data_IF_490137367934
#
_entry.id   IF_490137367934
#
_cell.length_a   1.000
_cell.length_b   1.000
_cell.length_c   1.000
_cell.angle_alpha   90.00
_cell.angle_beta   90.00
_cell.angle_gamma   90.00
#
_symmetry.space_group_name_H-M   'P 1'
#
loop_
_entity.id
_entity.type
_entity.pdbx_description
1 polymer ?
#
# COMPACT_ATOMS: atom_id res chain seq x y z
N UNK A 1 11.33 -29.20 1.73
CA UNK A 1 10.74 -27.99 1.09
C UNK A 1 10.14 -26.54 2.05
N UNK A 2 11.16 -25.65 2.09
CA UNK A 2 11.34 -24.72 3.41
C UNK A 2 10.28 -24.23 2.86
N UNK A 3 8.99 -24.18 3.66
CA UNK A 3 8.09 -23.11 3.88
C UNK A 3 8.50 -21.97 5.00
N UNK A 4 8.87 -21.40 4.32
CA UNK A 4 9.18 -19.93 5.49
C UNK A 4 7.87 -19.47 5.31
N UNK A 5 7.89 -19.74 6.33
CA UNK A 5 6.31 -18.93 7.48
C UNK A 5 6.60 -17.68 7.35
N UNK A 6 6.09 -16.36 7.09
CA UNK A 6 6.32 -15.49 6.93
C UNK A 6 5.92 -14.99 8.41
N UNK A 7 6.40 -14.02 9.58
CA UNK A 7 6.40 -14.08 10.71
C UNK A 7 5.41 -13.77 11.06
N UNK A 8 4.22 -14.09 11.61
CA UNK A 8 2.57 -13.42 11.96
C UNK A 8 2.95 -11.89 12.94
N UNK A 9 4.37 -11.60 13.41
CA UNK A 9 4.50 -10.22 13.81
C UNK A 9 4.26 -9.19 12.74
N UNK A 10 4.72 -9.65 11.36
CA UNK A 10 4.77 -9.19 10.57
C UNK A 10 3.70 -8.65 9.67
N UNK A 11 2.38 -9.35 9.45
CA UNK A 11 1.30 -9.53 9.31
C UNK A 11 0.62 -8.70 10.31
N UNK A 12 1.04 -8.75 11.41
CA UNK A 12 -0.03 -8.14 12.47
C UNK A 12 0.27 -6.31 12.24
N UNK A 13 1.97 -6.43 12.09
CA UNK A 13 2.40 -5.17 11.90
C UNK A 13 1.59 -4.16 10.06
N UNK A 14 1.61 -5.50 9.57
CA UNK A 14 1.17 -4.74 8.06
C UNK A 14 -0.75 -4.80 8.94
N UNK A 15 -1.27 -5.45 8.79
CA UNK A 15 -2.84 -5.11 9.24
C UNK A 15 -2.81 -3.82 10.37
N UNK A 16 -1.97 -3.56 10.93
CA UNK A 16 -2.11 -2.30 12.14
C UNK A 16 -1.54 -1.26 10.84
N UNK A 17 -1.05 -0.79 9.87
CA UNK A 17 -0.77 0.26 9.21
C UNK A 17 -2.05 0.24 8.17
N UNK A 18 -2.71 -0.91 7.53
CA UNK A 18 -3.96 -0.98 6.96
C UNK A 18 -5.22 -0.26 7.82
N UNK A 19 -5.20 -0.98 9.06
CA UNK A 19 -6.21 -0.13 9.82
C UNK A 19 -5.79 1.88 10.19
N UNK A 20 -4.89 1.83 9.95
CA UNK A 20 -4.27 3.32 10.03
C UNK A 20 -4.27 4.04 9.18
N UNK A 21 -4.76 4.01 7.38
CA UNK A 21 -4.04 4.33 5.99
C UNK A 21 -4.55 5.93 6.08
N UNK A 22 -5.30 6.19 7.13
CA UNK A 22 -5.13 7.93 7.31
C UNK A 22 -3.99 8.66 7.75
N UNK A 23 -3.31 8.17 8.25
CA UNK A 23 -1.93 8.20 8.96
C UNK A 23 -0.53 7.86 7.92
N UNK A 24 -0.88 7.13 7.65
CA UNK A 24 0.10 6.40 6.39
C UNK A 24 0.34 7.16 5.27
N UNK A 25 1.47 6.82 5.05
CA UNK A 25 2.28 7.14 3.18
C UNK A 25 1.61 6.42 2.56
N UNK A 26 1.36 7.08 1.13
CA UNK A 26 1.28 5.50 0.22
C UNK A 26 2.15 4.71 0.13
N UNK A 27 3.28 4.61 -0.10
CA UNK A 27 4.02 3.56 -0.17
C UNK A 27 4.18 2.93 1.03
N UNK A 28 4.12 2.92 2.26
CA UNK A 28 3.89 2.62 3.16
C UNK A 28 2.89 1.81 3.16
N UNK A 29 1.59 2.02 2.94
CA UNK A 29 0.57 0.89 2.82
C UNK A 29 0.31 0.66 1.89
N UNK A 30 1.06 0.90 0.71
CA UNK A 30 1.58 -0.40 -0.74
C UNK A 30 2.48 -1.66 0.05
N UNK A 31 3.15 -1.26 0.65
CA UNK A 31 4.06 -2.50 0.97
C UNK A 31 3.40 -2.94 1.91
N UNK A 32 2.68 -2.63 2.86
CA UNK A 32 1.54 -3.71 3.89
C UNK A 32 0.65 -4.13 2.80
N UNK A 33 0.36 -4.00 1.57
CA UNK A 33 -0.84 -4.92 0.76
C UNK A 33 0.05 -5.57 0.29
N UNK A 34 0.86 -5.55 -0.50
CA UNK A 34 1.72 -6.50 -0.90
C UNK A 34 2.58 -7.97 -0.03
N UNK A 35 2.58 -7.77 1.08
CA UNK A 35 2.42 -8.54 2.52
C UNK A 35 1.38 -9.06 2.49
N UNK A 36 0.24 -8.55 2.53
CA UNK A 36 -0.58 -9.28 3.06
C UNK A 36 -1.34 -9.86 1.79
N UNK A 37 -0.81 -9.81 0.69
CA UNK A 37 -1.25 -10.54 -1.11
C UNK A 37 -0.92 -11.70 -0.73
N UNK A 38 0.43 -11.75 -0.49
CA UNK A 38 1.68 -12.31 -0.66
C UNK A 38 1.28 -13.82 0.65
N UNK A 39 1.03 -13.13 1.47
CA UNK A 39 1.32 -13.93 2.75
C UNK A 39 0.46 -13.86 4.14
N UNK A 40 -0.95 -13.56 3.88
CA UNK A 40 -2.28 -13.15 4.26
C UNK A 40 -2.56 -14.37 4.62
N UNK A 41 -3.43 -14.70 6.07
CA UNK A 41 -3.61 -16.16 6.44
C UNK A 41 -5.16 -16.40 5.80
N UNK A 42 -6.22 -15.31 5.49
CA UNK A 42 -7.11 -15.45 4.73
C UNK A 42 -7.32 -15.23 3.49
N UNK A 43 -8.35 -15.86 2.33
CA UNK A 43 -8.26 -15.46 0.80
C UNK A 43 -9.08 -14.43 1.03
N UNK A 44 -9.85 -13.80 2.03
CA UNK A 44 -10.50 -12.54 1.74
C UNK A 44 -9.16 -10.92 2.53
N UNK A 45 -8.81 -11.35 2.81
CA UNK A 45 -7.38 -10.50 3.67
C UNK A 45 -7.15 -10.05 2.39
N UNK A 46 -6.28 -11.30 1.83
CA UNK A 46 -5.64 -11.30 0.28
C UNK A 46 -6.31 -10.27 -0.79
N UNK A 47 -7.65 -10.56 -0.93
CA UNK A 47 -8.44 -9.55 -2.50
C UNK A 47 -8.95 -8.22 -1.10
N UNK A 48 -8.59 -8.05 -0.14
CA UNK A 48 -9.43 -6.56 0.18
C UNK A 48 -7.75 -6.08 0.34
N UNK A 49 -6.54 -6.43 0.18
CA UNK A 49 -5.40 -5.85 0.10
C UNK A 49 -5.02 -5.55 -1.36
N UNK A 50 -5.87 -6.41 -2.23
CA UNK A 50 -5.72 -6.04 -3.80
C UNK A 50 -6.42 -5.04 -4.08
N UNK A 51 -7.39 -5.02 -3.79
CA UNK A 51 -8.85 -4.40 -4.31
C UNK A 51 -8.10 -2.65 -3.49
N UNK A 52 -7.45 -2.57 -2.34
CA UNK A 52 -6.82 -1.03 -1.92
C UNK A 52 -6.24 -1.26 -2.55
N UNK A 53 -4.99 -1.70 -3.28
CA UNK A 53 -3.66 -1.80 -3.67
C UNK A 53 -3.99 -1.00 -5.13
N UNK A 54 -5.53 -1.15 -5.73
CA UNK A 54 -5.95 -0.65 -6.66
C UNK A 54 -6.59 1.15 -6.57
N UNK A 55 -6.88 1.42 -5.25
CA UNK A 55 -7.49 2.66 -4.92
C UNK A 55 -6.16 3.62 -4.81
N UNK A 56 -5.41 2.85 -4.08
CA UNK A 56 -3.56 3.79 -3.93
C UNK A 56 -3.13 4.03 -5.08
N UNK A 57 -3.18 2.99 -5.95
CA UNK A 57 -2.18 3.13 -7.56
C UNK A 57 -3.36 4.76 -8.27
N UNK A 58 -4.62 4.18 -8.28
CA UNK A 58 -5.59 4.97 -8.97
C UNK A 58 -5.11 6.68 -8.14
N UNK A 59 -4.69 6.75 -7.09
CA UNK A 59 -4.69 8.14 -6.31
C UNK A 59 -3.37 9.19 -6.62
N UNK A 60 -2.27 7.98 -7.04
CA UNK A 60 -1.00 8.43 -7.59
C UNK A 60 -1.20 9.24 -9.24
N UNK A 61 -1.68 9.01 -10.09
CA UNK A 61 -1.84 9.90 -11.24
C UNK A 61 -2.66 11.61 -11.03
N UNK A 62 -2.95 11.43 -9.84
CA UNK A 62 -3.56 13.15 -9.40
C UNK A 62 -2.05 13.93 -9.08
N UNK A 63 -1.41 13.29 -8.15
CA UNK A 63 -0.01 13.76 -7.45
C UNK A 63 1.15 14.20 -8.29
N UNK A 64 1.82 13.41 -9.02
CA UNK A 64 1.84 12.74 -10.73
C UNK A 64 1.77 14.46 -11.49
N UNK A 65 0.82 14.61 -11.74
CA UNK A 65 0.29 15.60 -12.76
C UNK A 65 0.29 16.90 -12.13
N UNK A 66 -0.18 17.09 -10.34
CA UNK A 66 -0.06 18.47 -9.71
C UNK A 66 1.49 19.04 -9.49
N UNK A 67 2.49 17.95 -9.07
CA UNK A 67 4.09 18.19 -9.16
C UNK A 67 4.58 18.64 -10.25
N UNK A 68 4.23 18.30 -11.37
CA UNK A 68 4.41 18.81 -12.63
C UNK A 68 3.80 20.25 -12.78
N UNK A 69 2.71 20.45 -13.04
CA UNK A 69 2.20 22.10 -12.37
C UNK A 69 2.63 23.03 -11.60
N UNK A 70 3.56 22.35 -11.38
CA UNK A 70 4.06 23.52 -9.78
C UNK A 70 5.66 23.61 -10.25
N UNK A 71 6.26 22.59 -10.76
CA UNK A 71 7.73 22.52 -11.22
C UNK A 71 7.46 23.50 -12.35
N UNK A 72 6.17 23.78 -13.19
CA UNK A 72 6.24 24.36 -14.42
C UNK A 72 5.96 25.85 -14.11
N UNK A 73 5.57 25.92 -12.90
CA UNK A 73 5.17 27.66 -12.48
C UNK A 73 6.10 28.13 -12.16
N UNK A 74 7.17 27.90 -11.96
CA UNK A 74 8.32 28.35 -11.26
C UNK A 74 9.99 28.95 -12.26
N UNK A 75 9.21 28.22 -13.84
CA UNK A 75 10.08 28.90 -14.89
C UNK A 75 9.89 29.96 -15.55
N UNK A 76 8.98 30.93 -15.28
CA UNK A 76 8.46 32.00 -16.22
C UNK A 76 9.27 33.32 -15.30
#
# INVERSE_FOLDING_TARGET
MHNSTWPSDRLAEARAVIGDVAHHSDPLIRLACNILVQHGETEQEREDARILLVVINARQPTRAARRRDLDGRGAR
#
